data_IF_180842791583
#
_entry.id   IF_180842791583
#
_cell.length_a   1.000
_cell.length_b   1.000
_cell.length_c   1.000
_cell.angle_alpha   90.00
_cell.angle_beta   90.00
_cell.angle_gamma   90.00
#
_symmetry.space_group_name_H-M   'P 1'
#
loop_
_entity.id
_entity.type
_entity.pdbx_description
1 polymer ?
#
# COMPACT_ATOMS: atom_id res chain seq x y z
N UNK A 1 -10.12 -19.58 20.13
CA UNK A 1 -9.94 -18.70 18.80
C UNK A 1 -8.46 -18.25 18.89
N UNK A 2 -7.16 -18.75 17.93
CA UNK A 2 -6.27 -18.02 18.10
C UNK A 2 -6.49 -16.40 17.78
N UNK A 3 -5.91 -15.29 18.09
CA UNK A 3 -6.01 -14.13 17.58
C UNK A 3 -5.93 -13.80 16.57
N UNK A 4 -6.67 -13.07 15.93
CA UNK A 4 -7.16 -12.77 14.48
C UNK A 4 -5.47 -11.74 14.10
N UNK A 5 -4.76 -11.58 14.54
CA UNK A 5 -4.35 -10.25 15.08
C UNK A 5 -3.00 -10.21 13.91
N UNK A 6 -2.34 -11.20 13.87
CA UNK A 6 -1.58 -10.93 13.07
C UNK A 6 -0.90 -12.05 11.46
N UNK A 7 -2.56 -12.09 11.23
CA UNK A 7 -2.25 -12.73 9.73
C UNK A 7 -0.94 -12.14 8.60
N UNK A 8 -0.27 -11.02 8.37
CA UNK A 8 0.01 -10.64 7.33
C UNK A 8 1.74 -10.31 8.14
N UNK A 9 1.62 -10.54 9.79
CA UNK A 9 3.07 -9.95 10.22
C UNK A 9 4.00 -10.81 9.96
N UNK A 10 5.08 -10.00 9.50
CA UNK A 10 6.30 -10.84 9.02
C UNK A 10 6.65 -11.17 7.92
N UNK A 11 5.67 -10.68 7.15
CA UNK A 11 5.43 -11.18 5.59
C UNK A 11 6.11 -10.36 4.49
N UNK A 12 7.37 -10.74 3.93
CA UNK A 12 8.10 -9.53 3.05
C UNK A 12 6.84 -9.55 1.78
N UNK A 13 6.33 -10.45 1.12
CA UNK A 13 5.06 -10.44 -0.05
C UNK A 13 3.87 -10.61 0.51
N UNK A 14 3.08 -9.95 -0.35
CA UNK A 14 1.58 -10.21 -0.30
C UNK A 14 1.02 -11.62 -1.19
N UNK A 15 0.30 -12.24 -0.70
CA UNK A 15 -0.74 -13.13 -1.62
C UNK A 15 -1.23 -12.87 -2.68
N UNK A 16 -0.74 -13.28 -3.72
CA UNK A 16 -1.46 -13.00 -5.30
C UNK A 16 -2.97 -12.79 -5.49
N UNK A 17 -3.49 -13.33 -4.95
CA UNK A 17 -4.85 -13.07 -4.53
C UNK A 17 -5.55 -12.55 -2.51
N UNK A 18 -6.40 -11.19 -2.81
CA UNK A 18 -6.44 -10.86 -1.59
C UNK A 18 -8.10 -10.20 -1.37
N UNK A 19 -8.83 -11.00 -0.52
CA UNK A 19 -10.09 -10.73 -0.58
C UNK A 19 -10.73 -9.51 0.24
N UNK A 20 -12.17 -8.98 -0.35
CA UNK A 20 -11.89 -7.13 -0.01
C UNK A 20 -12.05 -7.38 1.54
N UNK A 21 -12.77 -8.49 1.66
CA UNK A 21 -13.05 -8.38 3.71
C UNK A 21 -11.22 -8.46 4.43
N UNK A 22 -10.27 -9.09 3.34
CA UNK A 22 -8.58 -8.86 4.17
C UNK A 22 -8.34 -7.97 4.06
N UNK A 23 -8.60 -7.14 2.36
CA UNK A 23 -8.30 -5.46 2.11
C UNK A 23 -9.03 -4.75 2.99
N UNK A 24 -10.10 -4.23 3.63
CA UNK A 24 -10.86 -3.80 4.75
C UNK A 24 -10.41 -4.07 6.56
N UNK A 25 -10.04 -5.09 6.49
CA UNK A 25 -9.21 -5.53 8.25
C UNK A 25 -8.32 -5.69 8.15
N UNK A 26 -7.07 -5.70 7.41
CA UNK A 26 -5.76 -5.49 7.78
C UNK A 26 -4.86 -4.52 6.62
N UNK A 27 -5.84 -3.70 5.75
CA UNK A 27 -4.75 -2.64 5.05
C UNK A 27 -5.64 -1.89 4.70
N UNK A 28 -7.09 -1.36 5.83
CA UNK A 28 -7.93 -0.38 5.77
C UNK A 28 -6.75 1.32 5.70
N UNK A 29 -6.95 2.13 5.17
CA UNK A 29 -6.71 3.54 5.16
C UNK A 29 -7.81 4.33 5.86
N UNK A 30 -7.44 4.52 6.68
CA UNK A 30 -8.40 5.83 7.63
C UNK A 30 -8.44 7.14 6.92
N UNK A 31 -9.36 7.79 7.79
CA UNK A 31 -9.66 9.49 6.33
C UNK A 31 -8.24 10.14 7.16
N UNK A 32 -7.71 10.39 8.00
CA UNK A 32 -6.53 10.65 8.56
C UNK A 32 -5.51 9.98 7.50
N UNK A 33 -5.72 8.94 7.17
CA UNK A 33 -4.16 8.69 6.47
C UNK A 33 -4.58 9.21 4.47
N UNK A 34 -6.13 8.97 4.25
CA UNK A 34 -5.87 9.86 3.32
C UNK A 34 -5.97 11.27 3.44
N UNK A 35 -5.88 12.27 4.62
CA UNK A 35 -5.53 13.64 4.69
C UNK A 35 -4.13 13.87 4.53
N UNK A 36 -3.37 12.85 5.51
CA UNK A 36 -1.81 12.89 5.58
C UNK A 36 -1.02 13.00 4.01
N UNK A 37 -1.37 11.85 3.54
CA UNK A 37 -1.34 11.23 1.75
C UNK A 37 -1.46 12.49 1.03
N UNK A 38 -2.65 13.12 0.94
CA UNK A 38 -3.22 14.23 -0.08
C UNK A 38 -2.64 15.94 0.65
N UNK A 39 -1.87 15.79 1.68
CA UNK A 39 -1.21 17.00 2.10
C UNK A 39 0.15 16.71 1.52
N UNK A 40 0.83 15.46 2.05
CA UNK A 40 2.48 14.85 1.53
C UNK A 40 2.59 14.80 -0.12
N UNK A 41 1.70 14.63 -0.75
CA UNK A 41 2.30 13.87 -1.40
C UNK A 41 1.12 14.16 -3.08
N UNK A 42 1.97 14.46 -4.22
CA UNK A 42 1.24 15.15 -5.02
C UNK A 42 0.13 13.56 -5.88
N UNK A 43 -0.75 13.78 -6.61
CA UNK A 43 -1.39 12.89 -6.86
C UNK A 43 -0.96 11.41 -7.71
N UNK A 44 0.18 11.73 -8.56
CA UNK A 44 0.69 10.49 -8.94
C UNK A 44 1.82 9.80 -8.29
N UNK A 45 1.74 10.39 -6.71
CA UNK A 45 2.90 9.38 -5.93
C UNK A 45 1.44 8.99 -4.95
N UNK A 46 0.91 9.45 -4.47
CA UNK A 46 0.27 8.97 -3.29
C UNK A 46 -0.42 7.78 -3.35
N UNK A 47 -0.38 6.77 -4.50
CA UNK A 47 -0.89 5.46 -4.55
C UNK A 47 -0.07 4.44 -4.53
N UNK A 48 1.48 4.86 -4.64
CA UNK A 48 2.78 3.98 -3.81
C UNK A 48 2.94 4.83 -2.99
N UNK A 49 2.83 5.47 -2.30
CA UNK A 49 2.88 6.21 -0.49
C UNK A 49 2.13 5.26 0.45
N UNK A 50 0.78 5.38 -0.03
CA UNK A 50 0.29 4.37 0.67
C UNK A 50 -0.01 3.04 0.65
N UNK A 51 0.21 2.33 -0.70
CA UNK A 51 0.88 1.22 -0.24
C UNK A 51 2.38 0.37 0.60
N UNK A 52 2.73 1.25 0.57
CA UNK A 52 4.17 1.35 1.35
C UNK A 52 3.40 1.70 3.13
N UNK A 53 2.51 2.05 2.94
CA UNK A 53 1.83 2.37 4.52
C UNK A 53 1.29 1.14 5.48
N UNK A 54 0.24 0.62 4.18
CA UNK A 54 -0.84 -0.22 4.50
C UNK A 54 -0.24 -1.77 4.86
N UNK A 55 1.24 -1.75 3.85
CA UNK A 55 1.93 -2.65 4.14
C UNK A 55 2.64 -2.81 4.97
N UNK A 56 3.09 -1.76 5.50
CA UNK A 56 3.99 -1.50 6.26
C UNK A 56 3.20 -1.95 8.03
N UNK A 57 1.74 -1.47 8.09
CA UNK A 57 1.13 -1.38 9.33
C UNK A 57 1.08 -2.76 9.13
N UNK A 58 0.30 -3.60 8.26
CA UNK A 58 0.06 -5.26 8.09
C UNK A 58 0.74 -6.00 8.30
N UNK A 59 2.21 -5.88 7.91
CA UNK A 59 3.15 -7.02 7.85
C UNK A 59 4.63 -6.95 8.79
N UNK A 60 4.70 -4.86 9.24
CA UNK A 60 5.92 -4.85 10.29
C UNK A 60 7.11 -4.67 9.06
N UNK A 61 6.99 -4.75 7.67
CA UNK A 61 7.96 -4.65 7.11
C UNK A 61 7.91 -3.28 6.21
N UNK A 62 8.94 -2.73 5.13
CA UNK A 62 8.28 -2.09 4.64
C UNK A 62 8.00 -2.76 3.27
N UNK A 63 7.53 -2.69 2.12
CA UNK A 63 7.16 -3.21 0.44
C UNK A 63 8.48 -2.79 0.41
N UNK A 64 9.44 -3.88 -0.53
CA UNK A 64 10.75 -3.70 -1.09
C UNK A 64 9.94 -3.87 -2.44
N UNK A 65 10.89 -5.01 -2.94
CA UNK A 65 10.85 -5.03 -4.40
C UNK A 65 9.59 -5.12 -4.96
N UNK A 66 8.74 -4.22 -5.96
CA UNK A 66 7.22 -4.28 -6.11
C UNK A 66 7.44 -5.38 -7.67
N UNK A 67 7.30 -7.33 -7.11
CA UNK A 67 6.89 -7.89 -8.09
C UNK A 67 5.92 -8.40 -7.88
N UNK A 68 4.87 -8.25 -7.06
CA UNK A 68 3.24 -8.65 -6.89
C UNK A 68 2.65 -7.94 -5.52
N UNK A 69 1.62 -7.40 -6.35
CA UNK A 69 0.74 -6.56 -5.40
C UNK A 69 -0.66 -7.25 -6.15
N UNK A 70 -1.76 -7.79 -4.70
CA UNK A 70 -3.34 -8.11 -5.59
C UNK A 70 -3.88 -6.93 -5.87
N UNK A 71 -4.66 -7.12 -6.94
CA UNK A 71 -5.42 -6.34 -7.44
C UNK A 71 -6.86 -5.68 -6.94
N UNK A 72 -7.09 -6.37 -6.22
CA UNK A 72 -8.01 -6.10 -4.77
C UNK A 72 -7.42 -4.95 -4.02
N UNK A 73 -6.22 -4.57 -4.01
CA UNK A 73 -5.35 -3.23 -3.09
C UNK A 73 -5.20 -2.91 -3.97
N UNK A 74 -4.72 -2.81 -4.64
CA UNK A 74 -4.73 -1.99 -6.45
C UNK A 74 -5.72 -1.13 -5.97
N UNK A 75 -6.80 -1.42 -6.24
CA UNK A 75 -8.18 -1.27 -6.79
C UNK A 75 -8.73 -0.41 -5.61
N UNK A 76 -8.58 -1.11 -4.12
CA UNK A 76 -9.40 -0.18 -3.01
C UNK A 76 -8.28 0.86 -2.66
N UNK A 77 -6.95 0.97 -2.97
CA UNK A 77 -6.13 2.08 -2.55
C UNK A 77 -6.69 3.42 -3.96
N UNK A 78 -6.92 3.10 -5.15
CA UNK A 78 -7.37 3.99 -6.36
C UNK A 78 -8.74 4.38 -5.70
N UNK A 79 -10.13 3.56 -5.31
CA UNK A 79 -10.87 3.88 -4.65
C UNK A 79 -11.17 5.13 -3.32
N UNK A 80 -10.15 4.73 -1.93
CA UNK A 80 -10.42 5.26 -1.30
C UNK A 80 -9.21 6.70 -1.88
N UNK A 81 -8.30 7.16 -2.52
CA UNK A 81 -7.96 8.19 -2.80
C UNK A 81 -8.60 8.72 -3.76
N UNK A 82 -9.84 8.71 -4.46
CA UNK A 82 -10.12 9.11 -5.65
C UNK A 82 -9.42 9.25 -6.96
N UNK A 83 -8.13 8.06 -6.86
CA UNK A 83 -7.21 8.06 -8.23
C UNK A 83 -7.72 6.74 -8.88
N UNK A 84 -7.30 7.26 -10.23
CA UNK A 84 -7.19 5.58 -11.14
C UNK A 84 -6.63 4.81 -10.50
N UNK A 85 -7.07 3.41 -10.47
CA UNK A 85 -6.78 2.14 -10.29
C UNK A 85 -5.19 2.10 -10.57
N UNK A 86 -4.10 2.24 -10.08
CA UNK A 86 -2.62 2.06 -9.96
C UNK A 86 -2.50 0.32 -10.54
N UNK A 87 -2.01 0.32 -11.24
CA UNK A 87 -1.42 -0.62 -11.92
C UNK A 87 0.62 -1.12 -11.44
N UNK A 88 0.87 -2.13 -11.35
CA UNK A 88 2.08 -2.60 -11.13
C UNK A 88 3.16 -2.18 -11.93
N UNK A 89 2.88 -1.87 -13.20
CA UNK A 89 4.05 -1.71 -14.04
C UNK A 89 4.27 -0.29 -13.47
N UNK A 90 3.00 0.72 -13.22
CA UNK A 90 2.88 2.11 -12.79
C UNK A 90 3.75 2.68 -11.45
N UNK A 91 3.66 1.37 -10.82
CA UNK A 91 4.37 1.63 -9.07
C UNK A 91 6.29 0.59 -9.18
N UNK A 92 6.39 0.16 -10.48
CA UNK A 92 7.54 -0.21 -10.67
C UNK A 92 8.63 0.50 -11.69
N UNK A 93 7.96 1.74 -12.38
CA UNK A 93 7.69 3.07 -13.15
C UNK A 93 8.49 4.01 -12.34
N UNK A 94 7.52 4.31 -11.02
CA UNK A 94 7.50 4.98 -9.92
C UNK A 94 8.84 5.05 -9.32
N UNK A 95 9.14 3.54 -8.86
CA UNK A 95 10.35 3.45 -8.00
C UNK A 95 11.75 3.13 -8.67
N UNK A 96 11.17 3.47 -10.31
CA UNK A 96 12.70 3.65 -10.78
C UNK A 96 13.59 4.58 -10.26
N UNK A 97 13.11 5.40 -9.67
CA UNK A 97 13.48 7.05 -8.94
C UNK A 97 13.87 6.30 -7.41
N UNK A 98 14.89 5.92 -7.12
CA UNK A 98 15.07 5.70 -5.61
C UNK A 98 14.90 7.00 -4.62
N UNK A 99 14.80 7.82 -5.10
CA UNK A 99 14.54 8.58 -4.44
C UNK A 99 12.90 8.60 -3.69
N UNK A 100 12.27 8.98 -5.04
CA UNK A 100 10.68 8.81 -4.86
C UNK A 100 10.68 7.31 -3.75
N UNK A 101 11.06 6.39 -3.65
CA UNK A 101 11.04 5.41 -3.28
C UNK A 101 11.00 5.15 -1.90
N UNK A 102 12.46 6.14 -1.34
CA UNK A 102 13.13 6.21 -0.28
C UNK A 102 12.30 7.51 0.65
N UNK A 103 11.47 8.38 -0.27
CA UNK A 103 11.29 9.24 0.46
C UNK A 103 9.64 9.16 1.21
N UNK A 104 8.94 7.55 0.29
CA UNK A 104 7.94 7.07 0.91
C UNK A 104 7.77 5.80 1.85
N UNK A 105 9.51 5.46 1.98
CA UNK A 105 9.46 4.73 3.20
C UNK A 105 10.12 5.20 4.17
N UNK A 106 10.26 6.24 3.90
CA UNK A 106 10.28 7.22 5.69
C UNK A 106 9.45 7.76 6.25
N UNK A 107 8.31 8.06 4.56
CA UNK A 107 6.44 8.46 5.38
C UNK A 107 6.13 7.62 6.36
N UNK A 108 6.18 6.36 5.36
CA UNK A 108 4.93 5.20 5.91
C UNK A 108 5.54 4.58 7.17
#
# INVERSE_FOLDING_TARGET
>A
MPGLGFRYVGRDRLPTRLSDFDVERYFALTDSDVAALNERFRPDRRAGAAIQLVFLRASGHSLGQVSTLPRQLLHYIGQRLGLTTPTIASLRTLYRRYKTLYDHLIWA
#
